data_IF_367459908913
#
_entry.id   IF_367459908913
#
_cell.length_a   1.000
_cell.length_b   1.000
_cell.length_c   1.000
_cell.angle_alpha   90.00
_cell.angle_beta   90.00
_cell.angle_gamma   90.00
#
_symmetry.space_group_name_H-M   'P 1'
#
loop_
_entity.id
_entity.type
_entity.pdbx_description
1 polymer ?
#
# COMPACT_ATOMS: atom_id res chain seq x y z
N UNK A 1 -5.45 -6.17 -43.36
CA UNK A 1 -6.17 -6.01 -42.46
C UNK A 1 -7.38 -7.31 -42.20
N UNK A 2 -6.92 -7.96 -40.99
CA UNK A 2 -7.48 -8.95 -40.58
C UNK A 2 -8.21 -8.36 -38.94
N UNK A 3 -8.56 -9.58 -38.58
CA UNK A 3 -9.37 -9.34 -36.91
C UNK A 3 -8.50 -8.46 -35.96
N UNK A 4 -7.36 -9.18 -35.79
CA UNK A 4 -6.19 -8.48 -34.72
C UNK A 4 -6.18 -6.79 -35.24
N UNK A 5 -5.86 -6.64 -36.35
CA UNK A 5 -5.48 -4.94 -36.96
C UNK A 5 -7.22 -4.49 -36.69
N UNK A 6 -8.72 -5.27 -37.05
CA UNK A 6 -9.46 -4.09 -36.40
C UNK A 6 -9.66 -3.83 -34.85
N UNK A 7 -9.34 -4.93 -34.28
CA UNK A 7 -9.26 -4.52 -32.68
C UNK A 7 -8.27 -3.91 -32.55
N UNK A 8 -7.21 -4.00 -32.37
CA UNK A 8 -6.03 -3.11 -32.54
C UNK A 8 -6.47 -1.76 -32.59
N UNK A 9 -7.05 -1.16 -33.76
CA UNK A 9 -7.76 0.02 -34.23
C UNK A 9 -8.75 0.36 -33.53
N UNK A 10 -9.58 -0.55 -33.31
CA UNK A 10 -10.49 -0.20 -32.32
C UNK A 10 -10.18 0.57 -30.99
N UNK A 11 -9.66 -0.24 -30.31
CA UNK A 11 -8.66 -0.01 -29.17
C UNK A 11 -8.01 1.47 -29.00
N UNK A 12 -7.13 1.45 -30.40
CA UNK A 12 -6.23 3.05 -30.64
C UNK A 12 -7.74 4.31 -30.71
N UNK A 13 -8.58 4.03 -31.40
CA UNK A 13 -9.61 4.87 -31.30
C UNK A 13 -9.97 5.26 -30.22
N UNK A 14 -10.70 4.22 -29.66
CA UNK A 14 -11.41 4.77 -28.48
C UNK A 14 -10.74 5.35 -27.11
N UNK A 15 -9.75 4.49 -27.07
CA UNK A 15 -8.76 4.34 -25.84
C UNK A 15 -7.67 5.54 -25.75
N UNK A 16 -6.91 5.91 -27.23
CA UNK A 16 -6.05 6.31 -27.48
C UNK A 16 -4.84 5.29 -28.14
N UNK A 17 -3.75 5.80 -28.39
CA UNK A 17 -2.64 5.10 -29.01
C UNK A 17 -1.63 4.74 -27.48
N UNK A 18 -1.47 3.55 -27.42
CA UNK A 18 -0.57 3.58 -26.10
C UNK A 18 -1.16 3.26 -25.13
N UNK A 19 -2.49 2.95 -24.82
CA UNK A 19 -3.99 2.80 -24.26
C UNK A 19 -3.12 1.10 -23.14
N UNK A 20 -2.81 1.03 -21.82
CA UNK A 20 -2.81 0.47 -21.23
C UNK A 20 -1.23 0.23 -20.12
N UNK A 21 -1.37 -0.39 -19.29
CA UNK A 21 0.08 0.05 -18.45
C UNK A 21 1.69 -1.12 -19.34
N UNK A 22 2.70 -0.47 -19.12
CA UNK A 22 3.94 -0.92 -19.51
C UNK A 22 4.58 -1.52 -17.97
N UNK A 23 5.02 -2.94 -17.95
CA UNK A 23 5.21 -3.07 -16.55
C UNK A 23 6.70 -3.24 -16.57
N UNK A 24 7.23 -2.79 -15.86
CA UNK A 24 8.89 -2.86 -15.40
C UNK A 24 9.45 -4.33 -14.47
N UNK A 25 9.94 -4.66 -14.70
CA UNK A 25 10.17 -6.26 -14.22
C UNK A 25 11.64 -6.16 -13.69
N UNK A 26 12.00 -6.80 -12.90
CA UNK A 26 13.02 -6.87 -11.81
C UNK A 26 13.15 -8.56 -11.26
N UNK A 27 14.36 -9.34 -12.16
CA UNK A 27 13.83 -10.62 -11.38
C UNK A 27 15.05 -11.07 -10.87
N UNK A 28 15.62 -11.37 -9.88
CA UNK A 28 16.48 -12.10 -8.66
C UNK A 28 16.52 -13.17 -9.27
N UNK A 29 17.89 -13.84 -9.54
CA UNK A 29 18.16 -15.09 -10.20
C UNK A 29 19.77 -15.62 -8.74
N UNK A 30 19.70 -16.78 -8.64
CA UNK A 30 20.48 -17.27 -7.73
C UNK A 30 22.38 -17.01 -8.78
N UNK A 31 23.33 -16.77 -8.01
CA UNK A 31 24.56 -17.57 -9.15
C UNK A 31 25.02 -18.14 -9.47
N UNK A 32 24.77 -19.63 -8.85
CA UNK A 32 24.94 -20.58 -8.86
C UNK A 32 23.94 -21.40 -9.32
N UNK A 33 23.65 -22.80 -10.01
CA UNK A 33 23.14 -23.19 -10.91
C UNK A 33 22.14 -24.22 -9.63
N UNK A 34 22.34 -25.11 -8.60
CA UNK A 34 21.87 -25.25 -7.56
C UNK A 34 21.61 -24.23 -6.30
N UNK A 35 21.50 -22.69 -6.37
CA UNK A 35 21.57 -21.97 -5.12
C UNK A 35 19.89 -21.31 -5.50
N UNK A 36 19.89 -21.12 -3.89
CA UNK A 36 17.94 -20.88 -3.24
C UNK A 36 18.15 -19.17 -3.17
N UNK A 37 16.52 -18.39 -3.51
CA UNK A 37 16.73 -17.28 -3.46
C UNK A 37 15.66 -17.12 -2.27
N UNK A 38 14.92 -18.50 -1.63
CA UNK A 38 14.08 -18.19 -0.85
C UNK A 38 14.66 -18.56 0.51
N UNK A 39 15.16 -17.49 1.01
CA UNK A 39 15.88 -17.16 2.32
C UNK A 39 16.04 -15.64 2.47
N UNK A 40 16.43 -15.25 3.76
CA UNK A 40 16.26 -13.57 4.13
C UNK A 40 16.84 -12.71 3.62
N UNK A 41 18.34 -13.21 3.56
CA UNK A 41 19.72 -12.64 3.02
C UNK A 41 19.22 -11.84 1.55
N UNK A 42 18.68 -13.36 0.85
CA UNK A 42 18.30 -13.18 -1.43
C UNK A 42 16.80 -12.09 -1.07
N UNK A 43 15.82 -11.83 0.14
CA UNK A 43 14.98 -11.18 -0.24
C UNK A 43 15.31 -9.71 0.01
N UNK A 44 16.29 -9.83 1.63
CA UNK A 44 16.91 -8.11 2.16
C UNK A 44 17.78 -7.75 0.40
N UNK A 45 18.59 -8.25 0.18
CA UNK A 45 19.15 -7.87 -1.17
C UNK A 45 18.38 -7.28 -2.27
N UNK A 46 17.29 -8.39 -2.86
CA UNK A 46 15.79 -7.91 -3.62
C UNK A 46 15.53 -6.78 -2.75
N UNK A 47 15.02 -6.47 -2.02
CA UNK A 47 14.87 -4.94 -1.41
C UNK A 47 15.31 -3.82 -1.89
N UNK A 48 16.81 -3.83 -1.01
CA UNK A 48 17.82 -3.43 -1.60
C UNK A 48 17.87 -2.46 -3.25
N UNK A 49 18.05 -3.26 -4.20
CA UNK A 49 17.80 -2.89 -5.65
C UNK A 49 16.30 -2.78 -5.72
N UNK A 50 15.58 -3.19 -5.29
CA UNK A 50 14.02 -2.30 -5.44
C UNK A 50 13.95 -0.73 -4.91
N UNK A 51 14.68 -0.89 -4.00
CA UNK A 51 14.65 0.77 -3.50
C UNK A 51 15.44 1.44 -4.04
N UNK A 52 16.36 1.27 -4.48
CA UNK A 52 17.27 2.29 -5.35
C UNK A 52 16.78 1.99 -6.94
N UNK A 53 16.29 1.54 -7.33
CA UNK A 53 14.97 1.75 -8.54
C UNK A 53 14.09 2.50 -8.39
N UNK A 54 13.46 2.20 -7.32
CA UNK A 54 12.39 3.16 -7.37
C UNK A 54 12.83 4.80 -6.44
N UNK A 55 14.07 5.26 -5.88
CA UNK A 55 14.74 6.20 -5.82
C UNK A 55 15.44 6.84 -6.42
N UNK A 56 14.95 6.11 -8.10
CA UNK A 56 16.19 7.01 -8.96
C UNK A 56 15.43 8.02 -9.57
N UNK A 57 16.23 9.08 -10.24
CA UNK A 57 15.62 9.97 -10.43
C UNK A 57 16.67 10.90 -11.80
N UNK A 58 15.43 11.05 -12.67
CA UNK A 58 15.50 11.49 -14.07
C UNK A 58 15.27 13.16 -14.13
N UNK A 59 16.45 13.94 -14.38
CA UNK A 59 16.40 15.10 -14.84
C UNK A 59 15.38 15.61 -16.44
N UNK A 60 14.39 15.88 -16.67
CA UNK A 60 14.25 16.02 -17.84
C UNK A 60 13.30 17.68 -18.19
N UNK A 61 13.07 18.02 -18.72
CA UNK A 61 11.97 19.49 -19.52
C UNK A 61 12.33 20.41 -18.15
N UNK A 62 13.56 20.77 -17.23
CA UNK A 62 14.11 21.57 -16.28
C UNK A 62 13.00 20.90 -14.71
N UNK A 63 12.62 19.46 -15.05
CA UNK A 63 11.65 18.87 -13.68
C UNK A 63 12.26 17.52 -13.62
N UNK A 64 12.37 17.48 -12.34
CA UNK A 64 13.19 15.95 -11.91
C UNK A 64 11.99 15.22 -11.49
N UNK A 65 12.27 14.11 -12.52
CA UNK A 65 11.09 12.68 -12.42
C UNK A 65 11.69 12.02 -11.53
N UNK A 66 10.54 11.21 -10.59
CA UNK A 66 11.13 9.69 -10.43
C UNK A 66 9.80 8.95 -10.71
N UNK A 67 10.18 7.58 -9.97
CA UNK A 67 9.11 6.56 -10.06
C UNK A 67 7.31 6.99 -9.89
N UNK A 68 7.02 7.51 -8.46
CA UNK A 68 5.97 8.04 -8.13
C UNK A 68 5.43 8.86 -9.15
N UNK A 69 5.92 9.31 -9.95
CA UNK A 69 5.56 10.64 -10.75
C UNK A 69 5.06 9.98 -12.39
N UNK A 70 5.51 9.19 -12.28
CA UNK A 70 4.65 8.16 -13.36
C UNK A 70 3.85 6.52 -13.36
N UNK A 71 4.42 6.21 -11.85
CA UNK A 71 3.80 5.04 -11.80
C UNK A 71 2.40 5.26 -11.57
N UNK A 72 1.29 3.50 -12.57
CA UNK A 72 -0.12 3.05 -11.67
C UNK A 72 0.11 3.76 -10.20
N UNK A 73 -0.99 4.56 -10.12
CA UNK A 73 -1.32 4.38 -8.37
C UNK A 73 -2.89 4.16 -8.49
N UNK A 74 -3.38 3.31 -8.03
CA UNK A 74 -4.63 3.00 -7.49
C UNK A 74 -5.59 4.07 -7.81
N UNK A 75 -7.22 4.07 -8.42
CA UNK A 75 -7.94 5.33 -8.35
C UNK A 75 -8.19 5.62 -6.96
N UNK A 76 -8.50 6.68 -6.24
CA UNK A 76 -9.12 7.01 -5.07
C UNK A 76 -10.13 6.79 -5.46
N UNK A 77 -11.58 6.62 -4.26
CA UNK A 77 -12.57 6.98 -4.71
C UNK A 77 -12.93 8.70 -4.31
N UNK A 78 -13.89 9.06 -5.12
CA UNK A 78 -14.04 10.63 -5.47
C UNK A 78 -15.11 11.11 -3.77
N UNK A 79 -14.97 11.59 -3.00
CA UNK A 79 -16.13 12.17 -2.14
C UNK A 79 -16.10 13.65 -2.47
N UNK A 80 -17.47 13.64 -2.28
CA UNK A 80 -17.71 15.10 -2.47
C UNK A 80 -17.26 16.01 -1.56
N UNK A 81 -16.61 16.07 -0.64
CA UNK A 81 -16.00 16.91 -0.11
C UNK A 81 -14.40 16.68 0.08
N UNK A 82 -14.24 17.74 -1.01
CA UNK A 82 -12.61 18.13 -1.46
C UNK A 82 -11.74 18.34 -0.34
N UNK A 83 -11.49 18.51 1.47
CA UNK A 83 -10.58 17.98 1.75
C UNK A 83 -9.94 17.05 2.36
N UNK A 84 -10.57 15.72 2.00
CA UNK A 84 -10.28 14.66 2.15
C UNK A 84 -9.21 13.63 0.76
N UNK A 85 -9.76 14.34 -0.14
CA UNK A 85 -8.99 13.98 -1.69
C UNK A 85 -7.90 14.03 -1.53
N UNK A 86 -6.56 14.98 -0.90
CA UNK A 86 -5.32 14.93 -0.93
C UNK A 86 -4.93 14.51 0.49
N UNK A 87 -5.51 13.59 1.33
CA UNK A 87 -5.47 12.90 2.39
C UNK A 87 -5.26 11.30 1.49
N UNK A 88 -5.78 11.06 0.81
CA UNK A 88 -5.70 9.43 0.23
C UNK A 88 -4.94 9.73 -1.47
N UNK A 89 -4.83 10.65 -1.55
CA UNK A 89 -4.02 10.97 -2.93
C UNK A 89 -2.49 10.43 -2.10
N UNK A 90 -2.01 11.41 -1.00
CA UNK A 90 -0.75 10.71 -0.04
C UNK A 90 -0.84 9.20 0.48
N UNK A 91 -1.92 8.70 0.53
CA UNK A 91 -1.92 7.41 1.15
C UNK A 91 -1.32 6.06 0.25
N UNK A 92 -2.21 6.71 -0.93
CA UNK A 92 -2.33 5.70 -2.02
C UNK A 92 -0.82 5.52 -2.70
N UNK A 93 -0.23 4.49 -2.23
CA UNK A 93 1.26 4.31 -3.14
C UNK A 93 1.24 3.61 -4.46
N UNK A 94 2.51 3.86 -4.88
CA UNK A 94 2.15 3.31 -6.25
C UNK A 94 2.06 1.58 -6.39
N UNK A 95 1.48 0.81 -7.44
CA UNK A 95 1.31 -0.31 -7.13
C UNK A 95 2.76 -1.19 -7.88
N UNK A 96 3.01 -1.66 -7.10
CA UNK A 96 4.51 -2.62 -6.93
C UNK A 96 4.07 -4.12 -6.77
N UNK A 97 4.13 -4.64 -7.59
CA UNK A 97 3.72 -6.07 -7.48
C UNK A 97 5.22 -6.71 -6.48
N UNK A 98 5.49 -7.22 -5.58
CA UNK A 98 6.54 -7.77 -5.16
C UNK A 98 6.57 -8.95 -4.08
N UNK A 99 6.76 -10.13 -3.96
CA UNK A 99 7.11 -11.30 -2.95
C UNK A 99 7.83 -10.84 -1.73
N UNK A 100 7.96 -9.23 -1.70
CA UNK A 100 8.05 -8.73 -0.61
C UNK A 100 6.70 -8.25 0.12
N UNK A 101 5.65 -8.10 -0.69
CA UNK A 101 4.46 -7.82 -0.27
C UNK A 101 3.68 -9.19 1.12
N UNK A 102 4.55 -10.31 1.09
CA UNK A 102 4.50 -11.02 2.23
C UNK A 102 5.28 -10.41 3.70
N UNK A 103 6.31 -9.82 3.59
CA UNK A 103 6.86 -9.18 4.77
C UNK A 103 6.66 -7.88 4.69
N UNK A 104 7.24 -7.49 6.42
CA UNK A 104 6.93 -5.98 6.55
C UNK A 104 7.96 -4.94 5.86
N UNK A 105 8.54 -5.73 5.13
CA UNK A 105 10.16 -5.17 4.51
C UNK A 105 9.16 -4.30 3.24
N UNK A 106 7.86 -4.92 2.63
CA UNK A 106 7.73 -4.33 1.68
C UNK A 106 6.94 -3.29 1.77
N UNK A 107 6.56 -2.71 3.23
CA UNK A 107 6.49 -1.18 3.59
C UNK A 107 7.36 -0.29 3.06
N UNK A 108 8.85 -0.60 3.23
CA UNK A 108 9.82 0.47 2.44
C UNK A 108 9.62 0.19 1.29
N UNK A 109 8.85 0.28 0.15
CA UNK A 109 8.99 0.22 -1.39
C UNK A 109 7.70 1.05 -1.54
N UNK A 110 7.03 1.71 -0.44
CA UNK A 110 5.64 2.34 -1.15
C UNK A 110 5.67 3.93 -1.02
N UNK A 111 6.43 4.40 -0.28
CA UNK A 111 7.05 5.62 -0.02
C UNK A 111 5.75 6.94 0.24
N UNK A 112 5.55 8.05 0.68
CA UNK A 112 7.33 8.81 1.08
C UNK A 112 7.49 8.67 2.54
N UNK A 113 8.83 9.04 2.73
CA UNK A 113 9.54 9.29 4.35
C UNK A 113 8.45 10.16 4.98
N UNK A 114 7.68 11.29 4.16
CA UNK A 114 6.78 12.48 5.02
C UNK A 114 5.85 12.72 4.16
N UNK A 115 4.57 13.01 4.40
CA UNK A 115 4.24 12.76 6.10
C UNK A 115 3.86 11.14 6.25
N UNK A 116 3.66 10.43 5.34
CA UNK A 116 2.57 8.92 5.95
C UNK A 116 4.16 8.12 6.04
N UNK A 117 4.45 7.24 6.72
CA UNK A 117 5.47 6.54 6.38
C UNK A 117 4.73 4.84 6.66
N UNK A 118 4.76 3.73 5.00
CA UNK A 118 4.13 2.61 5.56
C UNK A 118 4.47 1.72 6.64
N UNK A 119 6.34 2.01 6.67
CA UNK A 119 6.66 1.41 8.20
C UNK A 119 6.17 1.00 9.23
N UNK A 120 5.73 2.12 9.55
CA UNK A 120 5.13 2.20 10.92
C UNK A 120 3.54 2.78 10.70
N UNK A 121 2.29 2.71 9.54
CA UNK A 121 1.64 2.89 9.52
C UNK A 121 0.78 1.85 9.64
N UNK A 122 -0.63 1.70 10.64
CA UNK A 122 -1.73 1.04 10.53
C UNK A 122 -2.76 1.90 10.33
N UNK A 123 -3.27 1.72 9.22
CA UNK A 123 -4.48 2.57 8.60
C UNK A 123 -5.78 2.71 8.95
N UNK A 124 -6.26 1.69 9.96
CA UNK A 124 -7.49 1.55 10.36
C UNK A 124 -7.08 2.23 11.83
N UNK A 125 -5.80 2.25 12.73
CA UNK A 125 -5.97 2.65 13.51
C UNK A 125 -5.60 4.04 13.45
N UNK A 126 -5.03 4.60 12.52
CA UNK A 126 -4.51 6.21 12.43
C UNK A 126 -6.00 6.68 12.09
N UNK A 127 -7.09 6.36 10.79
CA UNK A 127 -8.46 6.56 11.23
C UNK A 127 -9.41 6.71 12.54
N UNK A 128 -8.90 5.62 13.21
CA UNK A 128 -9.80 5.76 14.49
C UNK A 128 -9.13 6.99 15.70
N UNK A 129 -7.92 6.79 15.50
CA UNK A 129 -7.02 8.04 16.08
C UNK A 129 -8.02 9.50 15.72
N UNK A 130 -7.85 9.99 14.03
CA UNK A 130 -8.35 11.14 13.81
C UNK A 130 -9.69 10.97 14.78
N UNK A 131 -10.51 10.24 14.14
CA UNK A 131 -11.96 10.08 14.82
C UNK A 131 -12.15 11.24 15.90
N UNK A 132 -11.45 10.18 16.91
CA UNK A 132 -11.57 10.27 18.28
C UNK A 132 -11.16 11.52 18.40
N UNK A 133 -9.58 12.16 18.35
CA UNK A 133 -8.97 13.38 18.35
C UNK A 133 -10.28 15.03 17.97
N UNK A 134 -11.17 14.37 16.78
CA UNK A 134 -12.54 14.95 16.13
C UNK A 134 -13.46 15.08 17.04
N UNK A 135 -13.72 13.87 17.65
CA UNK A 135 -14.58 14.08 18.62
C UNK A 135 -14.55 14.78 19.72
N UNK A 136 -13.22 14.73 20.27
CA UNK A 136 -12.36 14.88 21.37
C UNK A 136 -12.66 16.82 21.28
N UNK A 137 -11.95 17.64 19.74
CA UNK A 137 -11.98 18.85 19.28
C UNK A 137 -13.66 19.42 19.54
N UNK A 138 -14.97 18.67 18.99
CA UNK A 138 -16.13 19.12 18.92
C UNK A 138 -16.35 19.04 20.08
N UNK A 139 -16.36 18.28 20.89
CA UNK A 139 -16.73 18.64 22.44
C UNK A 139 -16.21 19.59 23.08
N UNK A 140 -14.91 19.71 23.10
CA UNK A 140 -13.98 21.34 24.06
C UNK A 140 -14.76 22.38 23.40
N UNK A 141 -15.04 22.36 21.82
CA UNK A 141 -15.84 23.54 21.37
C UNK A 141 -17.04 23.95 21.87
N UNK A 142 -17.78 23.20 22.99
CA UNK A 142 -19.17 23.67 23.28
C UNK A 142 -20.12 23.36 22.52
N UNK A 143 -20.01 22.89 21.42
CA UNK A 143 -21.01 22.27 20.47
C UNK A 143 -21.74 20.88 21.40
N UNK A 144 -22.95 21.02 21.33
CA UNK A 144 -23.53 19.78 22.30
C UNK A 144 -23.26 18.59 21.64
N UNK A 145 -22.76 17.67 21.60
CA UNK A 145 -22.79 16.65 21.26
C UNK A 145 -23.77 15.43 22.18
N UNK A 146 -25.30 15.42 21.63
CA UNK A 146 -25.80 14.75 22.35
C UNK A 146 -25.26 13.56 22.60
N UNK A 147 -25.27 12.84 24.23
CA UNK A 147 -24.93 11.68 24.75
C UNK A 147 -25.24 10.32 24.55
N UNK A 148 -26.54 10.61 23.98
CA UNK A 148 -27.43 9.82 23.54
C UNK A 148 -27.08 8.52 22.37
N UNK A 149 -26.41 8.65 21.88
CA UNK A 149 -25.76 8.38 20.35
C UNK A 149 -24.71 6.95 21.04
N UNK A 150 -25.07 6.12 22.38
CA UNK A 150 -24.43 4.99 22.59
C UNK A 150 -25.17 3.85 21.70
N UNK A 151 -25.94 4.22 21.21
CA UNK A 151 -27.42 2.90 20.80
C UNK A 151 -27.93 3.45 19.59
N UNK A 152 -27.27 3.87 18.46
CA UNK A 152 -27.85 4.08 16.91
C UNK A 152 -27.08 3.87 15.81
N UNK A 153 -27.00 2.50 15.22
CA UNK A 153 -26.59 2.47 13.62
C UNK A 153 -26.60 3.84 12.58
N UNK A 154 -27.09 4.45 12.90
CA UNK A 154 -27.76 5.74 11.82
C UNK A 154 -27.58 7.18 11.97
N UNK A 155 -27.44 7.57 13.16
CA UNK A 155 -27.05 9.09 12.72
C UNK A 155 -25.18 9.40 13.13
N UNK A 156 -24.84 9.51 11.95
CA UNK A 156 -24.06 9.90 11.68
C UNK A 156 -23.47 11.06 11.63
N UNK A 157 -22.95 11.61 12.74
CA UNK A 157 -22.67 12.87 12.92
C UNK A 157 -21.78 13.80 11.54
N UNK A 158 -22.66 14.85 10.65
CA UNK A 158 -22.33 15.47 9.66
C UNK A 158 -20.50 15.49 9.37
N UNK A 159 -19.99 15.73 10.77
CA UNK A 159 -18.99 15.94 10.89
C UNK A 159 -17.88 15.43 10.63
N UNK A 160 -18.13 14.15 11.16
CA UNK A 160 -17.56 12.77 11.42
C UNK A 160 -17.54 12.09 9.93
N UNK A 161 -18.79 12.06 9.28
CA UNK A 161 -19.41 11.33 7.92
C UNK A 161 -18.28 10.83 7.22
N UNK A 162 -17.36 11.96 6.85
CA UNK A 162 -16.04 11.51 5.91
C UNK A 162 -15.10 10.91 6.39
N UNK A 163 -14.94 10.45 7.59
CA UNK A 163 -13.75 10.11 7.99
C UNK A 163 -14.46 8.16 8.22
N UNK A 164 -15.90 8.34 8.34
CA UNK A 164 -16.33 7.20 8.79
C UNK A 164 -16.57 6.73 7.37
N UNK A 165 -16.55 6.99 6.27
CA UNK A 165 -16.54 6.66 4.47
C UNK A 165 -15.31 6.10 4.50
N UNK A 166 -14.02 6.83 4.60
CA UNK A 166 -12.45 6.61 4.30
C UNK A 166 -12.79 4.88 5.08
N UNK A 167 -13.17 4.83 6.94
CA UNK A 167 -12.84 3.76 7.48
C UNK A 167 -13.40 2.21 6.64
N UNK A 168 -15.08 2.58 6.48
CA UNK A 168 -15.90 1.70 5.78
C UNK A 168 -14.74 1.04 4.55
N UNK A 169 -14.87 2.17 3.85
CA UNK A 169 -13.92 1.90 2.25
C UNK A 169 -12.29 1.20 2.74
N UNK A 170 -11.58 1.45 3.62
CA UNK A 170 -10.27 0.63 3.46
C UNK A 170 -10.43 -0.70 4.47
N UNK A 171 -11.73 -0.72 4.99
CA UNK A 171 -12.44 -2.39 5.46
C UNK A 171 -12.95 -3.04 4.42
N UNK A 172 -13.30 -2.37 3.20
CA UNK A 172 -13.98 -2.87 2.26
C UNK A 172 -12.74 -3.44 1.42
N UNK A 173 -11.70 -2.93 0.80
CA UNK A 173 -10.56 -3.20 0.42
C UNK A 173 -9.61 -4.01 0.83
N UNK A 174 -10.10 -4.31 2.50
CA UNK A 174 -8.79 -5.40 3.06
C UNK A 174 -7.86 -4.93 4.11
N UNK A 175 -8.08 -2.94 3.82
CA UNK A 175 -6.87 -2.71 4.21
C UNK A 175 -7.29 -2.16 5.76
N UNK A 176 -6.30 -3.31 6.42
CA UNK A 176 -6.26 -3.48 7.97
C UNK A 176 -4.98 -2.79 8.69
N UNK A 177 -4.73 -3.55 9.38
CA UNK A 177 -2.89 -3.39 9.50
C UNK A 177 -2.01 -3.16 8.61
N UNK A 178 -2.16 -2.72 7.29
CA UNK A 178 -1.06 -2.83 6.44
C UNK A 178 0.13 -3.75 6.47
N UNK A 179 1.13 -3.68 6.12
CA UNK A 179 2.42 -4.14 7.03
C UNK A 179 2.69 -4.55 8.64
N UNK A 180 2.10 -4.17 9.40
CA UNK A 180 2.36 -3.75 10.88
C UNK A 180 1.91 -4.94 11.24
N UNK A 181 1.57 -6.00 10.98
CA UNK A 181 1.41 -7.57 11.28
C UNK A 181 2.16 -8.69 10.62
N UNK A 182 2.72 -8.07 9.57
CA UNK A 182 3.54 -8.87 8.85
C UNK A 182 4.82 -9.71 9.20
N UNK A 183 5.63 -11.24 9.31
CA UNK A 183 7.07 -11.06 10.20
C UNK A 183 8.13 -10.30 9.22
N UNK A 184 8.89 -10.13 9.60
CA UNK A 184 10.07 -9.11 9.66
C UNK A 184 11.07 -10.25 9.15
N UNK A 185 11.66 -9.79 7.72
CA UNK A 185 12.75 -10.82 7.15
C UNK A 185 14.20 -10.36 7.84
N UNK A 186 14.47 -9.54 8.43
CA UNK A 186 15.36 -8.69 9.51
C UNK A 186 14.34 -8.77 10.91
N UNK A 187 14.22 -9.16 11.89
CA UNK A 187 13.68 -9.70 13.35
C UNK A 187 14.52 -8.69 14.14
N UNK A 188 15.90 -8.36 13.99
CA UNK A 188 16.74 -7.68 14.35
C UNK A 188 16.46 -5.81 14.26
N UNK A 189 15.96 -5.57 12.88
CA UNK A 189 15.73 -4.04 12.28
C UNK A 189 15.16 -3.18 13.96
N UNK A 190 15.77 -2.55 14.14
CA UNK A 190 14.93 -1.86 15.26
C UNK A 190 13.89 -0.87 14.48
N UNK A 191 13.26 -1.03 13.45
CA UNK A 191 12.13 -0.53 12.70
C UNK A 191 11.08 -2.03 12.63
N UNK A 192 11.56 -2.82 12.93
CA UNK A 192 10.14 -4.25 12.92
C UNK A 192 9.37 -3.39 13.65
N UNK A 193 7.95 -3.71 13.16
CA UNK A 193 7.17 -3.24 14.58
C UNK A 193 7.01 -4.29 15.31
N UNK A 194 6.64 -4.07 16.68
CA UNK A 194 6.52 -4.86 18.26
C UNK A 194 4.95 -5.89 17.89
N UNK A 195 4.25 -5.46 16.61
CA UNK A 195 3.21 -6.04 16.89
C UNK A 195 3.60 -6.94 15.45
N UNK A 196 4.94 -7.77 14.76
CA UNK A 196 5.02 -8.84 14.09
C UNK A 196 5.27 -9.85 14.57
N UNK A 197 5.01 -11.06 14.19
CA UNK A 197 4.67 -12.04 15.14
C UNK A 197 6.49 -12.61 15.77
N UNK A 198 7.40 -12.64 14.70
CA UNK A 198 8.69 -12.68 14.52
C UNK A 198 9.53 -11.68 15.79
N UNK A 199 9.10 -10.51 16.04
CA UNK A 199 9.77 -9.31 16.48
C UNK A 199 10.41 -9.58 17.57
N UNK A 200 9.41 -10.48 18.99
CA UNK A 200 10.33 -10.44 20.25
C UNK A 200 10.79 -12.05 20.09
N UNK A 201 10.65 -13.17 19.16
CA UNK A 201 11.14 -14.00 19.74
C UNK A 201 12.68 -14.21 19.12
N UNK A 202 12.82 -13.17 17.83
CA UNK A 202 13.99 -13.20 17.03
C UNK A 202 14.13 -14.21 16.03
N UNK A 203 13.16 -15.29 15.76
CA UNK A 203 13.05 -16.26 14.80
C UNK A 203 13.15 -15.55 13.16
N UNK A 204 13.75 -16.13 12.57
CA UNK A 204 14.23 -15.28 10.87
C UNK A 204 12.55 -16.61 9.91
N UNK A 205 11.80 -16.22 9.86
CA UNK A 205 10.44 -16.85 9.07
C UNK A 205 10.93 -17.51 7.83
N UNK A 206 9.95 -18.56 8.27
CA UNK A 206 9.99 -19.88 6.97
C UNK A 206 9.60 -19.00 5.53
N UNK A 207 10.56 -18.62 4.77
CA UNK A 207 10.39 -18.18 3.56
C UNK A 207 9.56 -18.63 2.87
N UNK A 208 9.44 -19.68 2.39
CA UNK A 208 9.00 -20.66 1.52
C UNK A 208 7.10 -20.80 1.92
N UNK A 209 6.85 -21.15 3.58
CA UNK A 209 5.74 -21.09 4.12
C UNK A 209 5.26 -19.80 3.61
N UNK A 210 5.91 -18.42 3.72
CA UNK A 210 5.29 -17.02 4.18
C UNK A 210 4.83 -17.20 2.53
N UNK A 211 5.25 -17.15 1.39
CA UNK A 211 4.92 -17.08 0.01
C UNK A 211 4.24 -18.32 -0.35
N UNK A 212 3.95 -18.98 0.12
CA UNK A 212 2.78 -20.14 -0.37
C UNK A 212 1.46 -19.81 -0.48
N UNK A 213 0.99 -20.36 -1.69
CA UNK A 213 -0.30 -19.14 -1.81
C UNK A 213 -0.43 -17.98 -2.38
N UNK A 214 0.90 -17.34 -2.70
CA UNK A 214 0.83 -15.93 -3.10
C UNK A 214 1.05 -15.02 -2.25
N UNK A 215 1.27 -13.72 -2.46
CA UNK A 215 1.68 -12.39 -1.61
C UNK A 215 0.24 -11.57 -1.24
N UNK A 216 0.13 -10.90 -0.46
CA UNK A 216 -0.89 -10.08 -0.12
C UNK A 216 -0.10 -8.44 0.19
N UNK A 217 -0.64 -7.87 -0.78
CA UNK A 217 -0.14 -6.21 -0.12
C UNK A 217 -1.30 -5.71 0.37
N UNK A 218 -1.15 -4.06 0.94
CA UNK A 218 -1.94 -3.30 2.28
C UNK A 218 -3.32 -3.78 1.59
N UNK A 219 -3.92 -3.34 0.22
CA UNK A 219 -5.43 -4.07 0.22
C UNK A 219 -5.56 -5.54 -0.07
N UNK A 220 -5.90 -6.29 0.90
CA UNK A 220 -5.36 -7.42 0.73
C UNK A 220 -6.87 -8.59 -0.23
N UNK A 221 -7.89 -7.37 -0.40
CA UNK A 221 -8.95 -7.99 -0.82
C UNK A 221 -8.83 -7.75 -2.75
N UNK A 222 -7.96 -6.53 -3.11
CA UNK A 222 -7.35 -6.08 -4.36
C UNK A 222 -5.63 -6.75 -4.89
N UNK A 223 -5.40 -6.74 -3.88
CA UNK A 223 -3.90 -6.87 -3.97
C UNK A 223 -3.19 -7.99 -3.68
N UNK A 224 -3.73 -9.02 -3.84
CA UNK A 224 -3.69 -10.92 -4.09
C UNK A 224 -2.29 -11.15 -5.30
N UNK A 225 -0.94 -11.64 -5.09
CA UNK A 225 -0.23 -12.00 -6.29
C UNK A 225 0.01 -13.26 -5.91
N UNK A 226 -0.76 -13.96 -6.82
CA UNK A 226 -0.23 -15.77 -7.15
C UNK A 226 1.14 -15.62 -7.41
N UNK A 227 1.74 -17.30 -6.59
CA UNK A 227 2.91 -17.51 -6.26
C UNK A 227 3.49 -17.23 -8.13
N UNK A 228 2.76 -17.79 -9.65
CA UNK A 228 3.15 -18.58 -10.63
C UNK A 228 3.73 -16.78 -11.65
N UNK A 229 3.02 -15.77 -11.13
CA UNK A 229 3.33 -14.07 -11.19
C UNK A 229 4.96 -13.80 -11.86
#
# INVERSE_FOLDING_TARGET
GGRLEKELQYVRTVLGDGYGTTDQIIIQTPKHEYGTVLNSSSLLFHLKVMRTAITTTVEMFDATWNLKDICYTPSSPYFDKHHLDSLLENIFPCSIITPLDCFWEGSKLLGPEIPVQWTNLNPQQMIDIMITLMKQSIQSSGALIDNQIDNLDSSINPILEPLETIRKFMKHAGITSGYQTKPCLDPEDINCPLTSPNKQSGQLPNIGHELTDGCYGFATKYMHWIEDL
#
